data_IF_162759132304
#
_entry.id   IF_162759132304
#
_cell.length_a   1.000
_cell.length_b   1.000
_cell.length_c   1.000
_cell.angle_alpha   90.00
_cell.angle_beta   90.00
_cell.angle_gamma   90.00
#
_symmetry.space_group_name_H-M   'P 1'
#
loop_
_entity.id
_entity.type
_entity.pdbx_description
1 polymer ?
#
# COMPACT_ATOMS: atom_id res chain seq x y z
N UNK A 1 1.44 21.93 -2.99
CA UNK A 1 -0.03 21.15 -2.36
C UNK A 1 -0.03 22.04 -1.51
N UNK A 2 -0.74 23.15 -1.14
CA UNK A 2 -1.44 23.78 -0.34
C UNK A 2 -1.82 22.88 1.53
N UNK A 3 -1.56 21.73 1.46
CA UNK A 3 -2.21 20.88 2.49
C UNK A 3 -0.83 20.93 3.69
N UNK A 4 -1.28 20.84 4.83
CA UNK A 4 -2.37 20.86 5.11
C UNK A 4 -3.91 22.08 5.33
N UNK A 5 -3.40 22.95 5.39
CA UNK A 5 -3.79 24.60 5.91
C UNK A 5 -5.29 24.87 4.52
N UNK A 6 -5.56 24.85 3.50
CA UNK A 6 -6.61 24.68 2.44
C UNK A 6 -7.49 23.58 2.47
N UNK A 7 -6.80 22.56 2.92
CA UNK A 7 -8.15 20.86 3.07
C UNK A 7 -8.15 20.37 4.40
N UNK A 8 -9.08 21.25 5.44
CA UNK A 8 -9.00 21.10 6.80
C UNK A 8 -9.97 19.59 6.36
N UNK A 9 -10.97 19.29 5.35
CA UNK A 9 -11.88 18.16 5.61
C UNK A 9 -11.39 17.20 4.68
N UNK A 10 -10.04 17.15 4.16
CA UNK A 10 -9.63 16.23 3.27
C UNK A 10 -9.09 14.90 4.22
N UNK A 11 -8.95 14.85 5.50
CA UNK A 11 -8.71 13.44 5.83
C UNK A 11 -9.57 13.04 6.55
N UNK A 12 -10.95 14.08 6.97
CA UNK A 12 -12.20 13.12 6.93
C UNK A 12 -12.96 12.21 6.22
N UNK A 13 -13.01 13.56 5.08
CA UNK A 13 -13.46 12.21 3.86
C UNK A 13 -12.43 11.07 2.99
N UNK A 14 -11.01 11.33 3.09
CA UNK A 14 -10.65 10.48 2.70
C UNK A 14 -10.98 9.05 4.04
N UNK A 15 -10.19 9.10 5.41
CA UNK A 15 -11.33 8.38 6.29
C UNK A 15 -12.68 7.59 5.99
N UNK A 16 -13.60 8.62 5.80
CA UNK A 16 -14.68 7.82 5.82
C UNK A 16 -14.95 6.79 4.21
N UNK A 17 -13.85 7.10 3.19
CA UNK A 17 -13.86 6.47 2.09
C UNK A 17 -13.08 5.12 2.34
N UNK A 18 -12.44 4.97 3.25
CA UNK A 18 -11.48 4.51 3.78
C UNK A 18 -11.82 3.13 4.56
N UNK A 19 -12.46 3.75 5.46
CA UNK A 19 -13.36 2.92 6.82
C UNK A 19 -14.07 1.99 6.52
N UNK A 20 -15.26 2.89 5.52
CA UNK A 20 -16.38 2.19 5.28
C UNK A 20 -16.86 2.22 3.77
N UNK A 21 -16.02 2.13 2.57
CA UNK A 21 -15.85 2.10 1.00
C UNK A 21 -17.30 1.36 1.54
N UNK A 22 -18.27 1.91 0.63
CA UNK A 22 -19.81 1.50 -0.65
C UNK A 22 -19.23 0.05 -1.69
N UNK A 23 -18.12 0.42 -2.07
CA UNK A 23 -17.55 -0.62 -3.27
C UNK A 23 -16.02 -0.41 -3.36
N UNK A 24 -15.87 -1.86 -4.03
CA UNK A 24 -14.07 -1.63 -4.20
C UNK A 24 -14.02 -0.69 -5.53
N UNK A 25 -14.55 -0.01 -6.20
CA UNK A 25 -13.89 1.11 -6.66
C UNK A 25 -14.29 2.74 -5.78
N UNK A 26 -15.04 2.75 -4.93
CA UNK A 26 -14.64 3.62 -4.43
C UNK A 26 -13.54 3.54 -3.09
N UNK A 27 -13.17 2.10 -2.72
CA UNK A 27 -11.84 1.69 -1.75
C UNK A 27 -11.14 2.15 -2.93
N UNK A 28 -10.54 1.94 -4.09
CA UNK A 28 -9.80 2.12 -4.72
C UNK A 28 -9.27 3.12 -4.90
N UNK A 29 -10.40 4.18 -5.17
CA UNK A 29 -10.30 5.86 -5.48
C UNK A 29 -9.53 6.11 -3.95
N UNK A 30 -10.18 5.92 -2.89
CA UNK A 30 -9.38 6.29 -1.51
C UNK A 30 -8.07 6.16 -1.54
N UNK A 31 -7.22 5.05 -1.95
CA UNK A 31 -6.33 4.31 -1.51
C UNK A 31 -5.70 4.99 -2.77
N UNK A 32 -5.42 5.25 -3.98
CA UNK A 32 -4.93 5.89 -5.35
C UNK A 32 -4.62 7.47 -4.59
N UNK A 33 -5.37 7.85 -3.71
CA UNK A 33 -5.70 9.53 -3.31
C UNK A 33 -4.77 9.44 -2.03
N UNK A 34 -4.29 8.21 -1.65
CA UNK A 34 -3.80 8.39 -0.18
C UNK A 34 -2.62 7.96 -0.70
N UNK A 35 -2.39 6.94 -1.54
CA UNK A 35 -0.35 7.09 -2.57
C UNK A 35 -0.31 7.86 -3.04
N UNK A 36 -0.92 8.79 -3.75
CA UNK A 36 -0.26 10.33 -4.33
C UNK A 36 -0.47 11.45 -3.52
N UNK A 37 -1.15 11.43 -2.15
CA UNK A 37 -0.34 12.08 -1.11
C UNK A 37 0.59 11.52 -0.89
N UNK A 38 0.86 10.32 -0.36
CA UNK A 38 2.28 9.77 0.13
C UNK A 38 3.45 10.24 -0.29
N UNK A 39 2.99 10.31 -2.28
CA UNK A 39 4.08 10.45 -3.06
C UNK A 39 4.44 11.93 -3.31
N UNK A 40 3.39 12.62 -3.05
CA UNK A 40 3.61 14.09 -3.03
C UNK A 40 4.97 15.05 -1.92
N UNK A 41 4.63 13.91 -1.01
CA UNK A 41 5.54 14.57 0.48
C UNK A 41 6.81 13.97 0.29
N UNK A 42 7.20 12.84 -0.45
CA UNK A 42 8.36 11.82 -1.06
C UNK A 42 9.82 12.64 -0.74
N UNK A 43 9.63 13.65 -1.58
CA UNK A 43 10.56 14.79 -1.82
C UNK A 43 10.37 16.30 -1.14
N UNK A 44 9.66 16.37 0.15
CA UNK A 44 9.42 17.32 0.47
C UNK A 44 10.41 17.83 1.42
N UNK A 45 10.72 19.19 2.22
CA UNK A 45 11.40 18.65 3.14
C UNK A 45 10.88 18.94 4.29
N UNK A 46 11.78 17.92 6.05
CA UNK A 46 11.50 17.93 7.01
C UNK A 46 10.10 17.96 7.93
N UNK A 47 9.85 19.55 7.96
CA UNK A 47 8.55 19.93 7.88
C UNK A 47 7.24 19.79 7.66
N UNK A 48 7.56 19.60 6.93
CA UNK A 48 6.24 19.23 5.55
C UNK A 48 5.91 17.69 5.71
N UNK A 49 7.01 17.36 6.27
CA UNK A 49 6.83 15.58 6.17
C UNK A 49 6.11 15.18 7.80
N UNK A 50 6.33 16.26 8.91
CA UNK A 50 5.53 16.07 10.18
C UNK A 50 4.38 16.35 10.31
N UNK A 51 3.93 17.00 9.32
CA UNK A 51 2.50 17.69 8.95
C UNK A 51 1.37 16.40 7.98
N UNK A 52 2.53 15.47 7.60
CA UNK A 52 1.54 14.29 6.99
C UNK A 52 1.64 13.08 7.97
N UNK A 53 2.46 13.18 8.58
CA UNK A 53 2.97 11.57 9.47
C UNK A 53 1.86 11.43 10.73
N UNK A 54 1.30 12.69 10.99
CA UNK A 54 0.23 12.02 11.57
C UNK A 54 -1.12 11.73 11.55
N UNK A 55 -1.69 12.29 10.14
CA UNK A 55 -2.92 11.86 9.08
C UNK A 55 -2.54 10.36 8.64
N UNK A 56 -1.82 10.57 7.95
CA UNK A 56 -0.94 9.16 6.81
C UNK A 56 -1.52 7.74 8.26
N UNK A 57 -0.71 8.03 9.31
CA UNK A 57 -0.48 6.96 10.62
C UNK A 57 -2.07 6.82 10.93
N UNK A 58 -2.67 7.40 10.50
CA UNK A 58 -4.60 6.80 10.58
C UNK A 58 -4.82 6.10 10.25
N UNK A 59 -4.45 6.66 9.01
CA UNK A 59 -5.70 6.00 7.45
C UNK A 59 -4.69 4.79 7.05
N UNK A 60 -4.01 4.62 7.61
CA UNK A 60 -2.85 3.69 7.04
C UNK A 60 -3.24 2.02 7.66
N UNK A 61 -4.28 2.04 8.68
CA UNK A 61 -5.03 0.98 9.43
C UNK A 61 -5.58 0.14 8.62
N UNK A 62 -6.42 1.41 8.22
CA UNK A 62 -7.78 0.71 7.13
C UNK A 62 -7.29 0.27 6.14
N UNK A 63 -5.84 0.84 5.03
CA UNK A 63 -5.23 0.52 4.36
C UNK A 63 -4.81 -1.29 4.40
N UNK A 64 -4.24 -1.36 5.18
CA UNK A 64 -3.80 -2.74 5.94
C UNK A 64 -5.13 -4.19 6.32
N UNK A 65 -6.29 -3.28 6.78
CA UNK A 65 -7.30 -3.82 6.98
C UNK A 65 -7.63 -4.59 5.83
N UNK A 66 -8.34 -3.99 4.66
CA UNK A 66 -8.81 -4.32 3.34
C UNK A 66 -7.87 -5.54 2.74
N UNK A 67 -6.32 -4.71 2.94
CA UNK A 67 -5.53 -5.78 2.50
C UNK A 67 -5.38 -7.32 2.98
N UNK A 68 -5.27 -7.42 4.02
CA UNK A 68 -5.33 -8.71 5.06
C UNK A 68 -6.68 -9.02 5.01
N UNK A 69 -7.40 -8.31 5.10
CA UNK A 69 -8.86 -9.31 4.62
C UNK A 69 -9.35 -9.59 3.37
N UNK A 70 -8.61 -9.63 2.12
CA UNK A 70 -8.28 -9.93 0.78
C UNK A 70 -7.58 -10.75 0.80
N UNK A 71 -6.79 -11.44 1.49
CA UNK A 71 -5.27 -11.94 1.58
C UNK A 71 -5.67 -13.32 0.96
N UNK A 72 -6.68 -13.88 1.11
CA UNK A 72 -7.12 -15.27 0.15
C UNK A 72 -8.00 -15.46 -1.02
N UNK A 73 -8.13 -13.86 -1.28
CA UNK A 73 -9.04 -13.48 -2.34
C UNK A 73 -7.63 -13.50 -3.86
N UNK A 74 -8.18 -14.33 -4.40
CA UNK A 74 -7.27 -14.55 -5.87
C UNK A 74 -7.91 -13.40 -7.30
N UNK A 75 -8.81 -13.23 -6.91
CA UNK A 75 -9.74 -12.67 -8.18
C UNK A 75 -8.81 -11.28 -8.63
N UNK A 76 -8.69 -11.14 -9.92
CA UNK A 76 -8.06 -9.90 -10.47
C UNK A 76 -7.85 -8.43 -9.42
N UNK A 77 -9.58 -7.91 -8.92
CA UNK A 77 -9.75 -6.64 -8.35
C UNK A 77 -9.34 -7.20 -7.02
N UNK A 78 -9.32 -7.90 -6.25
CA UNK A 78 -8.82 -8.20 -4.79
C UNK A 78 -7.42 -7.69 -5.09
N UNK A 79 -6.58 -8.12 -6.38
CA UNK A 79 -4.94 -8.22 -6.20
C UNK A 79 -4.48 -6.87 -6.60
N UNK A 80 -5.35 -5.98 -7.37
CA UNK A 80 -5.37 -4.51 -7.40
C UNK A 80 -5.06 -3.83 -6.59
N UNK A 81 -6.36 -4.10 -5.31
CA UNK A 81 -6.32 -3.51 -4.13
C UNK A 81 -5.04 -3.72 -3.38
N UNK A 82 -4.55 -5.23 -2.94
CA UNK A 82 -3.51 -5.65 -2.69
C UNK A 82 -2.16 -5.01 -2.81
N UNK A 83 -2.03 -4.62 -4.31
CA UNK A 83 -0.68 -4.26 -5.03
C UNK A 83 -1.35 -2.84 -4.44
N UNK A 84 -1.91 -1.92 -4.24
CA UNK A 84 -2.65 -0.25 -4.03
C UNK A 84 -1.55 -0.27 -2.72
N UNK A 85 -2.06 -1.04 -1.31
CA UNK A 85 -2.02 -0.99 -0.19
C UNK A 85 0.01 -1.36 -0.33
N UNK A 86 0.57 -2.33 -1.36
CA UNK A 86 1.85 -2.55 -0.53
C UNK A 86 2.54 -1.19 -1.33
N UNK A 87 1.91 -0.48 -2.40
CA UNK A 87 2.80 0.37 -3.05
C UNK A 87 2.37 1.53 -2.19
N UNK A 88 1.39 2.07 -0.77
CA UNK A 88 0.95 2.58 -0.03
C UNK A 88 2.47 2.33 0.85
N UNK A 89 2.60 1.39 1.53
CA UNK A 89 3.38 0.99 2.45
C UNK A 89 4.61 1.31 1.56
N UNK A 90 5.24 0.70 0.58
CA UNK A 90 6.47 0.89 0.04
C UNK A 90 6.80 2.99 0.01
N UNK A 91 5.76 3.48 -0.11
CA UNK A 91 5.89 4.64 -0.47
C UNK A 91 6.59 5.04 1.27
N UNK A 92 5.49 4.97 2.19
CA UNK A 92 5.93 5.38 3.49
C UNK A 92 7.21 4.78 3.97
N UNK A 93 7.77 3.47 3.67
CA UNK A 93 8.90 3.04 4.19
C UNK A 93 9.93 3.63 3.72
N UNK A 94 9.98 4.54 2.42
CA UNK A 94 10.56 5.17 1.69
C UNK A 94 11.14 6.56 2.66
N UNK A 95 10.38 6.99 2.93
CA UNK A 95 10.59 8.24 4.13
C UNK A 95 10.60 7.67 5.80
N UNK A 96 9.94 6.16 6.44
CA UNK A 96 9.86 6.15 7.70
C UNK A 96 11.59 5.69 8.03
N UNK A 97 12.39 5.14 7.33
CA UNK A 97 13.17 4.90 8.19
C UNK A 97 14.47 5.94 9.21
N UNK A 98 14.23 7.43 8.56
CA UNK A 98 14.81 8.30 9.02
C UNK A 98 13.75 9.25 9.99
N UNK A 99 12.82 9.07 9.85
CA UNK A 99 11.45 9.51 10.56
C UNK A 99 10.69 9.38 10.98
N UNK A 100 10.16 7.97 11.09
CA UNK A 100 9.20 7.37 11.89
C UNK A 100 7.79 7.25 11.12
N UNK A 101 7.78 7.55 10.29
CA UNK A 101 6.28 6.77 9.72
C UNK A 101 5.05 5.79 9.41
N UNK A 102 6.22 4.80 9.98
CA UNK A 102 5.74 3.69 10.80
C UNK A 102 6.03 2.86 11.86
N UNK A 103 5.07 2.87 12.65
CA UNK A 103 5.61 2.27 13.81
C UNK A 103 6.17 0.76 13.73
N UNK A 104 7.21 0.64 14.60
CA UNK A 104 8.06 -0.67 14.02
C UNK A 104 6.45 -2.39 14.59
N UNK A 105 5.68 -1.79 14.86
CA UNK A 105 4.72 -3.42 15.35
C UNK A 105 3.72 -3.10 13.84
N UNK A 106 3.69 -2.03 13.53
CA UNK A 106 2.96 -2.21 12.06
C UNK A 106 3.70 -2.60 11.00
N UNK A 107 5.34 -2.32 11.05
CA UNK A 107 5.63 -2.77 9.86
C UNK A 107 6.79 -4.11 9.86
N UNK A 108 6.16 -4.53 11.01
CA UNK A 108 6.06 -6.04 11.14
C UNK A 108 4.71 -7.30 10.52
N UNK A 109 3.69 -6.13 10.73
CA UNK A 109 2.10 -6.96 10.04
C UNK A 109 2.51 -6.72 8.44
N UNK A 110 3.06 -5.88 8.20
CA UNK A 110 3.48 -5.61 6.74
C UNK A 110 4.91 -6.34 5.71
N UNK A 111 5.43 -6.84 6.63
CA UNK A 111 6.56 -7.47 6.76
C UNK A 111 5.76 -9.02 6.53
N UNK A 112 4.69 -9.57 7.70
CA UNK A 112 4.38 -11.01 7.53
C UNK A 112 3.13 -10.98 6.44
N UNK A 113 2.77 -10.10 6.05
CA UNK A 113 1.39 -9.82 5.05
C UNK A 113 2.27 -10.35 3.76
N UNK A 114 3.69 -9.23 3.10
CA UNK A 114 4.85 -9.53 2.48
C UNK A 114 5.23 -11.22 2.14
N UNK A 115 5.21 -11.76 2.93
CA UNK A 115 5.79 -12.70 3.31
C UNK A 115 4.61 -13.90 2.70
N UNK A 116 3.47 -13.76 3.18
CA UNK A 116 2.23 -14.20 2.82
C UNK A 116 1.39 -14.62 1.46
N UNK A 117 2.00 -13.30 0.56
CA UNK A 117 1.79 -12.67 -0.30
C UNK A 117 2.74 -14.03 -1.31
N UNK A 118 3.95 -13.92 -0.38
CA UNK A 118 5.43 -14.29 -1.52
C UNK A 118 5.30 -15.92 -1.57
N UNK A 119 4.59 -16.62 -0.52
CA UNK A 119 4.33 -18.32 0.05
C UNK A 119 3.40 -18.91 -0.92
N UNK A 120 2.19 -17.48 -1.02
CA UNK A 120 0.96 -17.63 -2.02
C UNK A 120 0.88 -18.51 -3.45
N UNK A 121 0.69 -19.68 -3.61
CA UNK A 121 0.37 -19.96 -5.23
C UNK A 121 0.11 -19.41 -5.83
N UNK A 122 0.41 -18.84 -7.18
CA UNK A 122 -0.88 -18.08 -8.31
C UNK A 122 -1.47 -19.17 -9.06
N UNK A 123 -3.05 -18.72 -8.97
CA UNK A 123 -3.77 -19.63 -9.91
C UNK A 123 -3.38 -19.81 -10.75
N UNK A 124 -3.53 -21.36 -11.51
CA UNK A 124 -3.61 -22.17 -12.55
C UNK A 124 -3.94 -22.16 -13.90
N UNK A 125 -4.41 -20.66 -13.99
CA UNK A 125 -5.24 -20.02 -15.46
C UNK A 125 -3.91 -19.17 -15.68
N UNK A 126 -2.76 -18.95 -14.90
CA UNK A 126 -1.96 -18.80 -15.27
C UNK A 126 -0.56 -19.60 -16.07
N UNK A 127 -1.00 -20.59 -15.61
CA UNK A 127 0.05 -21.86 -15.99
C UNK A 127 0.02 -22.29 -17.82
N UNK A 128 -1.26 -21.62 -18.37
CA UNK A 128 -1.56 -21.63 -19.96
C UNK A 128 -0.93 -20.21 -20.53
N UNK A 129 -0.50 -19.22 -19.62
CA UNK A 129 0.27 -18.69 -20.44
C UNK A 129 2.01 -18.89 -20.66
N UNK A 130 2.24 -19.73 -21.61
CA UNK A 130 3.32 -20.36 -21.74
C UNK A 130 4.89 -19.11 -21.94
N UNK A 131 4.37 -17.95 -22.21
CA UNK A 131 5.46 -17.11 -22.43
C UNK A 131 5.57 -16.33 -20.65
N UNK A 132 6.94 -16.36 -20.74
CA UNK A 132 7.39 -15.96 -19.53
C UNK A 132 7.43 -14.82 -19.12
N UNK A 133 7.58 -13.38 -19.69
CA UNK A 133 7.50 -12.12 -19.78
C UNK A 133 5.95 -12.23 -20.07
N UNK A 134 5.52 -12.53 -20.75
CA UNK A 134 4.05 -11.82 -20.71
C UNK A 134 3.57 -12.32 -18.82
N UNK A 135 3.84 -13.80 -18.41
CA UNK A 135 3.23 -13.98 -17.24
C UNK A 135 3.64 -13.19 -16.16
N UNK A 136 4.61 -12.84 -16.54
CA UNK A 136 5.55 -12.03 -15.30
C UNK A 136 4.73 -9.92 -15.29
N UNK A 137 3.73 -10.17 -16.03
CA UNK A 137 3.03 -8.87 -16.70
C UNK A 137 2.01 -9.21 -15.59
N UNK A 138 1.25 -10.33 -15.54
CA UNK A 138 -0.09 -10.23 -14.75
C UNK A 138 -0.09 -9.29 -13.08
N UNK A 139 -1.43 -9.35 -13.13
CA UNK A 139 -1.31 -8.83 -11.10
C UNK A 139 -0.79 -9.66 -10.25
N UNK A 140 -1.17 -10.87 -10.81
CA UNK A 140 -0.54 -11.30 -9.36
C UNK A 140 0.83 -11.82 -9.15
N UNK A 141 2.03 -11.73 -10.48
CA UNK A 141 3.32 -11.29 -10.42
C UNK A 141 3.70 -10.07 -9.82
N UNK A 142 2.80 -9.05 -10.37
CA UNK A 142 3.30 -7.99 -10.11
C UNK A 142 2.94 -7.50 -8.90
N UNK A 143 2.13 -8.19 -7.79
CA UNK A 143 1.60 -8.18 -6.60
C UNK A 143 2.93 -8.90 -5.73
N UNK A 144 3.45 -10.04 -6.40
CA UNK A 144 4.99 -10.69 -5.66
C UNK A 144 5.98 -9.90 -5.48
N UNK A 145 6.04 -8.74 -6.61
CA UNK A 145 7.05 -8.08 -7.22
C UNK A 145 7.37 -6.58 -6.10
N UNK A 146 5.42 -6.34 -5.78
CA UNK A 146 5.59 -5.11 -4.63
C UNK A 146 6.36 -6.02 -3.15
N UNK A 147 5.46 -7.12 -3.10
CA UNK A 147 5.87 -7.71 -1.60
C UNK A 147 7.62 -8.34 -1.74
N UNK A 148 7.77 -8.61 -2.36
CA UNK A 148 9.75 -8.78 -3.09
C UNK A 148 10.33 -6.89 -2.13
N UNK A 149 9.95 -6.22 -2.68
CA UNK A 149 10.05 -4.85 -2.80
C UNK A 149 10.12 -4.42 -0.94
N UNK A 150 9.08 -4.92 -0.66
CA UNK A 150 9.19 -4.55 0.71
C UNK A 150 9.60 -4.98 1.81
N UNK A 151 10.38 -5.67 1.59
CA UNK A 151 11.14 -7.17 1.62
C UNK A 151 12.40 -6.78 2.30
N UNK A 152 13.20 -6.80 0.59
CA UNK A 152 13.99 -6.03 -0.29
C UNK A 152 14.47 -4.35 1.06
N UNK A 153 13.56 -3.76 0.93
CA UNK A 153 13.83 -2.38 1.48
C UNK A 153 13.63 -2.25 2.97
N UNK A 154 13.16 -3.37 3.59
CA UNK A 154 13.28 -3.39 5.26
C UNK A 154 14.90 -4.25 5.72
N UNK A 155 14.99 -4.91 4.25
CA UNK A 155 16.63 -6.24 5.30
C UNK A 155 17.76 -5.33 4.27
N UNK A 156 17.25 -4.65 3.12
CA UNK A 156 18.69 -3.64 2.95
C UNK A 156 19.08 -2.50 3.20
N UNK A 157 18.33 -2.08 3.80
CA UNK A 157 18.09 -1.02 4.72
C UNK A 157 19.07 -1.34 6.16
N UNK A 158 19.80 -2.09 6.52
CA UNK A 158 20.33 -3.22 7.59
C UNK A 158 21.32 -2.77 7.82
#
# INVERSE_FOLDING_TARGET
MDFPDKWPQFISQLTAKLSNPPDASMLSAGLLVLYRLAKVYEFKRNKDRDDIAGPVSKLEPFVYYHCHQLLNNQSAGAILIQIQGLKIVYVLTQFSIHFGMLAVPRLDEWIKFSIDILARECPSELDSIEDKDERAHTVWWKCKKWAAKILDRVFDSG
#
